data_IF_595579567275
#
_entry.id   IF_595579567275
#
_cell.length_a   1.000
_cell.length_b   1.000
_cell.length_c   1.000
_cell.angle_alpha   90.00
_cell.angle_beta   90.00
_cell.angle_gamma   90.00
#
_symmetry.space_group_name_H-M   'P 1'
#
loop_
_entity.id
_entity.type
_entity.pdbx_description
1 polymer ?
#
# COMPACT_ATOMS: atom_id res chain seq x y z
N UNK A 1 -17.60 14.26 20.59
CA UNK A 1 -16.06 13.27 20.83
C UNK A 1 -15.88 12.20 20.49
N UNK A 2 -16.20 11.39 21.41
CA UNK A 2 -15.78 10.01 21.79
C UNK A 2 -15.75 9.33 20.47
N UNK A 3 -17.58 9.46 20.00
CA UNK A 3 -17.40 8.95 18.84
C UNK A 3 -16.36 8.93 17.28
N UNK A 4 -16.22 9.96 17.31
CA UNK A 4 -15.32 10.31 16.68
C UNK A 4 -13.36 10.23 16.53
N UNK A 5 -13.25 9.94 17.98
CA UNK A 5 -12.24 9.17 17.87
C UNK A 5 -12.10 7.44 18.01
N UNK A 6 -13.47 7.03 18.04
CA UNK A 6 -13.49 5.60 18.27
C UNK A 6 -13.37 5.05 17.15
N UNK A 7 -13.73 6.07 15.73
CA UNK A 7 -13.49 5.40 14.27
C UNK A 7 -12.28 5.48 13.45
N UNK A 8 -11.55 6.47 14.62
CA UNK A 8 -9.78 6.60 14.15
C UNK A 8 -9.25 5.61 14.59
N UNK A 9 -9.43 4.79 15.42
CA UNK A 9 -8.93 3.68 16.08
C UNK A 9 -8.74 2.49 15.21
N UNK A 10 -9.27 2.21 14.48
CA UNK A 10 -8.63 1.83 12.76
C UNK A 10 -7.19 2.28 11.83
N UNK A 11 -7.51 3.75 12.58
CA UNK A 11 -6.35 4.65 11.35
C UNK A 11 -4.98 3.87 12.22
N UNK A 12 -4.81 3.64 13.50
CA UNK A 12 -3.91 3.32 14.09
C UNK A 12 -3.47 1.75 13.42
N UNK A 13 -3.89 1.06 12.65
CA UNK A 13 -3.74 -0.05 12.57
C UNK A 13 -3.28 0.11 10.32
N UNK A 14 -3.62 1.10 9.96
CA UNK A 14 -3.30 1.53 8.82
C UNK A 14 -1.48 1.19 8.52
N UNK A 15 -1.43 0.55 7.21
CA UNK A 15 -0.07 0.65 7.06
C UNK A 15 0.64 1.59 6.18
N UNK A 16 -0.36 2.78 6.09
CA UNK A 16 -0.38 3.83 4.85
C UNK A 16 -1.08 4.58 5.13
N UNK A 17 -1.15 5.80 5.40
CA UNK A 17 -2.02 7.23 5.68
C UNK A 17 -2.05 7.71 4.08
N UNK A 18 -2.96 8.31 3.55
CA UNK A 18 -3.63 9.02 2.39
C UNK A 18 -3.74 10.77 3.05
N UNK A 19 -3.16 11.39 2.94
CA UNK A 19 -3.36 12.60 3.43
C UNK A 19 -3.82 13.79 2.39
N UNK A 20 -4.95 13.57 1.86
CA UNK A 20 -5.28 14.29 1.46
C UNK A 20 -5.70 15.89 1.60
N UNK A 21 -5.53 16.81 0.86
CA UNK A 21 -4.81 18.30 1.23
C UNK A 21 -5.58 18.88 -0.07
N UNK A 22 -5.99 20.18 -0.17
CA UNK A 22 -6.78 21.27 -0.95
C UNK A 22 -5.46 21.71 -1.15
N UNK A 23 -4.73 21.87 -2.49
CA UNK A 23 -3.71 22.13 -2.95
C UNK A 23 -4.05 23.94 -3.25
N UNK A 24 -5.57 24.29 -3.47
CA UNK A 24 -5.83 25.78 -3.72
C UNK A 24 -6.00 26.39 -2.89
N UNK A 25 -6.51 25.68 -2.03
CA UNK A 25 -6.57 26.62 -0.22
C UNK A 25 -5.87 27.31 -0.04
N UNK A 26 -5.58 28.83 0.37
CA UNK A 26 -4.82 29.47 0.86
C UNK A 26 -4.14 29.01 2.41
N UNK A 27 -5.22 28.41 2.93
CA UNK A 27 -5.10 28.23 4.36
C UNK A 27 -4.10 26.43 4.21
N UNK A 28 -3.77 26.20 3.18
CA UNK A 28 -3.14 24.79 3.01
C UNK A 28 -2.74 24.28 3.95
N UNK A 29 -0.99 25.31 4.69
CA UNK A 29 -0.07 24.80 5.43
C UNK A 29 -1.06 24.72 7.04
N UNK A 30 -1.83 25.48 7.50
CA UNK A 30 -2.86 25.51 8.38
C UNK A 30 -3.67 24.15 8.59
N UNK A 31 -4.39 23.98 7.12
CA UNK A 31 -5.14 22.71 7.42
C UNK A 31 -3.67 21.43 7.41
N UNK A 32 -2.97 21.44 7.18
CA UNK A 32 -1.69 20.02 7.26
C UNK A 32 -1.37 20.30 8.82
N UNK A 33 -1.54 21.19 9.27
CA UNK A 33 -0.91 21.40 10.89
C UNK A 33 -2.38 20.75 11.95
N UNK A 34 -3.26 21.54 11.61
CA UNK A 34 -4.48 20.78 12.29
C UNK A 34 -4.17 19.31 12.22
N UNK A 35 -4.30 19.03 11.15
CA UNK A 35 -4.15 17.08 10.43
C UNK A 35 -2.88 16.73 11.28
N UNK A 36 -2.20 17.18 11.04
CA UNK A 36 -1.11 16.99 11.81
C UNK A 36 -1.19 16.45 13.43
N UNK A 37 -1.90 17.67 13.62
CA UNK A 37 -2.05 17.38 15.50
C UNK A 37 -2.91 16.37 15.82
N UNK A 38 -4.36 16.53 14.91
CA UNK A 38 -5.09 15.15 15.53
C UNK A 38 -4.38 14.06 15.06
N UNK A 39 -3.24 13.41 14.16
CA UNK A 39 -2.32 12.07 13.95
C UNK A 39 -1.73 11.39 15.30
N UNK A 40 -1.36 13.23 15.74
CA UNK A 40 -0.24 13.62 16.96
C UNK A 40 -1.43 12.57 18.36
N UNK A 41 -2.63 13.26 18.55
CA UNK A 41 -3.50 12.80 19.42
C UNK A 41 -3.89 11.41 19.82
N UNK A 42 -3.82 10.78 18.36
CA UNK A 42 -4.72 9.49 18.28
C UNK A 42 -3.51 8.64 18.15
N UNK A 43 -2.12 8.65 18.77
CA UNK A 43 -0.88 8.07 17.94
C UNK A 43 -0.99 7.57 16.72
N UNK A 44 -0.97 8.04 15.68
CA UNK A 44 -1.29 8.14 14.26
C UNK A 44 0.01 8.58 13.78
N UNK A 45 0.76 9.48 13.88
CA UNK A 45 1.64 10.08 13.58
C UNK A 45 2.80 9.32 13.24
N UNK A 46 3.20 8.22 13.89
CA UNK A 46 4.57 7.65 13.35
C UNK A 46 4.25 6.63 11.92
N UNK A 47 2.37 6.52 11.97
CA UNK A 47 2.34 5.32 10.37
C UNK A 47 3.03 6.58 9.17
N UNK A 48 3.08 5.97 8.17
CA UNK A 48 3.75 6.30 6.86
C UNK A 48 2.71 7.05 6.31
N UNK A 49 3.15 8.49 5.76
CA UNK A 49 2.09 9.01 5.04
C UNK A 49 2.06 9.33 3.69
N UNK A 50 1.36 9.72 2.58
CA UNK A 50 1.49 10.05 1.68
C UNK A 50 0.94 11.10 1.43
N UNK A 51 1.12 12.51 0.82
CA UNK A 51 0.00 13.65 1.06
C UNK A 51 -0.75 13.41 -0.51
N UNK A 52 -1.18 13.68 -0.64
CA UNK A 52 -2.43 13.90 -1.82
C UNK A 52 -2.68 15.43 -1.92
N UNK A 53 -2.11 16.33 -2.72
CA UNK A 53 -2.20 17.75 -3.27
C UNK A 53 -3.14 17.17 -3.84
N UNK A 54 -4.91 17.33 -3.40
CA UNK A 54 -5.87 17.56 -4.72
C UNK A 54 -6.16 18.62 -5.18
N UNK A 55 -7.11 18.52 -6.50
CA UNK A 55 -7.47 20.00 -6.85
C UNK A 55 -6.46 20.85 -7.39
N UNK A 56 -5.67 20.06 -8.18
CA UNK A 56 -4.75 20.59 -9.16
C UNK A 56 -5.64 21.61 -10.30
N UNK A 57 -6.65 21.50 -11.09
CA UNK A 57 -7.12 21.58 -11.51
C UNK A 57 -7.86 23.58 -11.49
N UNK A 58 -7.58 23.79 -10.40
CA UNK A 58 -7.56 25.29 -9.51
C UNK A 58 -6.42 25.77 -9.95
N UNK A 59 -5.14 25.12 -9.95
CA UNK A 59 -4.00 26.13 -9.94
C UNK A 59 -3.69 26.35 -11.22
N UNK A 60 -2.84 27.50 -11.69
CA UNK A 60 -2.75 27.83 -13.16
C UNK A 60 -1.31 27.15 -13.64
N UNK A 61 -1.70 26.41 -14.72
CA UNK A 61 -0.11 25.77 -15.61
C UNK A 61 0.16 24.83 -14.57
N UNK A 62 -0.44 23.83 -14.38
CA UNK A 62 -0.05 23.12 -12.96
C UNK A 62 -0.13 21.47 -13.64
N UNK A 63 0.96 20.32 -13.72
CA UNK A 63 0.51 18.74 -14.36
C UNK A 63 1.13 18.18 -12.88
N UNK A 64 0.06 16.83 -13.29
CA UNK A 64 0.51 16.32 -12.15
C UNK A 64 1.55 15.85 -11.86
N UNK A 65 1.86 15.28 -10.81
CA UNK A 65 4.06 14.77 -10.77
C UNK A 65 3.54 14.13 -9.30
N UNK A 66 4.66 13.23 -8.95
CA UNK A 66 5.42 12.44 -7.45
C UNK A 66 6.29 13.74 -7.35
N UNK A 67 6.12 14.13 -6.17
CA UNK A 67 7.11 14.78 -5.40
C UNK A 67 8.18 13.47 -4.45
N UNK A 68 9.37 13.52 -4.42
CA UNK A 68 10.11 12.42 -4.01
C UNK A 68 10.84 12.87 -2.91
N UNK A 69 11.48 12.13 -1.65
CA UNK A 69 12.53 12.79 -1.03
C UNK A 69 14.17 12.35 -1.44
N UNK A 70 14.66 12.36 -0.56
CA UNK A 70 16.44 11.66 -0.91
C UNK A 70 16.46 10.56 -1.01
N UNK A 71 15.74 9.69 -0.86
CA UNK A 71 15.85 8.40 -1.30
C UNK A 71 14.92 7.74 -2.21
N UNK A 72 14.47 8.49 -3.05
CA UNK A 72 13.50 8.89 -4.06
C UNK A 72 12.50 8.10 -3.88
N UNK A 73 11.90 7.96 -2.47
CA UNK A 73 10.74 7.80 -1.91
C UNK A 73 9.40 8.37 -2.42
N UNK A 74 8.50 7.87 -3.14
CA UNK A 74 7.17 9.06 -3.38
C UNK A 74 7.10 9.55 -1.34
N UNK A 75 6.76 11.32 -1.50
CA UNK A 75 5.66 11.66 0.11
C UNK A 75 4.94 12.69 -0.37
N UNK A 76 4.96 12.61 -2.07
CA UNK A 76 3.52 13.86 -2.15
C UNK A 76 3.42 13.33 -3.50
N UNK A 77 2.03 13.12 -3.86
CA UNK A 77 1.07 12.77 -5.20
C UNK A 77 0.40 14.43 -5.71
N UNK A 78 0.62 15.38 -7.06
CA UNK A 78 -0.38 15.96 -7.09
C UNK A 78 -1.58 15.59 -8.37
N UNK A 79 -2.83 15.54 -7.85
CA UNK A 79 -3.98 14.95 -8.46
C UNK A 79 -5.30 16.00 -8.74
N UNK A 80 -5.81 15.58 -9.57
CA UNK A 80 -7.41 16.27 -9.75
C UNK A 80 -7.99 15.63 -9.34
N UNK A 81 -9.04 14.95 -8.31
CA UNK A 81 -10.06 13.75 -8.16
C UNK A 81 -11.38 14.20 -9.13
N UNK A 82 -11.45 15.37 -9.33
CA UNK A 82 -12.79 15.62 -10.00
C UNK A 82 -12.33 15.42 -11.35
N UNK A 83 -11.08 16.09 -11.95
CA UNK A 83 -11.48 15.40 -13.18
C UNK A 83 -10.27 14.07 -13.41
N UNK A 84 -10.22 13.59 -12.42
CA UNK A 84 -9.00 12.15 -12.86
C UNK A 84 -7.48 12.85 -13.27
N UNK A 85 -6.97 13.56 -13.39
CA UNK A 85 -5.97 14.01 -13.79
C UNK A 85 -4.40 13.74 -12.50
N UNK A 86 -3.93 12.56 -12.74
CA UNK A 86 -3.05 12.75 -11.63
C UNK A 86 -3.07 11.05 -10.97
N UNK A 87 -4.35 10.53 -11.24
CA UNK A 87 -4.96 8.94 -10.85
C UNK A 87 -3.24 8.21 -10.98
N UNK A 88 -3.32 7.87 -12.14
CA UNK A 88 -2.30 6.92 -12.29
C UNK A 88 -1.05 7.19 -11.39
N UNK A 89 -0.80 8.33 -11.55
CA UNK A 89 0.37 9.06 -10.21
C UNK A 89 0.34 8.05 -9.12
N UNK A 90 -0.63 8.75 -8.48
CA UNK A 90 -1.06 7.85 -7.36
C UNK A 90 -1.03 6.75 -7.07
N UNK A 91 -1.52 5.95 -8.38
CA UNK A 91 -1.70 4.67 -7.84
C UNK A 91 0.02 3.92 -7.97
N UNK A 92 0.76 5.00 -8.85
CA UNK A 92 2.33 4.20 -8.84
C UNK A 92 2.47 4.84 -7.74
N UNK A 93 2.38 6.02 -6.81
CA UNK A 93 3.24 6.01 -5.47
C UNK A 93 2.81 5.25 -4.44
N UNK A 94 1.73 4.87 -4.47
CA UNK A 94 0.80 3.66 -3.59
C UNK A 94 1.52 2.37 -3.93
N UNK A 95 2.01 2.10 -5.20
CA UNK A 95 2.21 0.68 -5.53
C UNK A 95 3.90 1.03 -4.94
N UNK A 96 4.94 1.39 -5.04
CA UNK A 96 5.87 1.91 -4.70
C UNK A 96 5.83 1.90 -2.91
N UNK A 97 5.06 2.86 -2.02
CA UNK A 97 5.38 3.07 -0.91
C UNK A 97 4.45 1.54 -0.42
N UNK A 98 3.81 0.97 -0.79
CA UNK A 98 3.97 -0.06 -0.46
C UNK A 98 4.40 -1.95 -0.87
N UNK A 99 4.99 -1.65 -1.95
CA UNK A 99 6.12 -2.60 -1.98
C UNK A 99 7.68 -2.54 -2.04
N UNK A 100 7.64 -1.80 -0.89
CA UNK A 100 8.69 -1.80 0.64
C UNK A 100 9.47 -2.55 1.38
N UNK A 101 7.84 -3.10 1.94
CA UNK A 101 7.76 -4.44 2.84
C UNK A 101 7.55 -5.57 1.37
N UNK A 102 8.67 -6.72 1.05
CA UNK A 102 8.99 -7.74 0.37
C UNK A 102 8.77 -8.77 1.47
N UNK A 103 7.09 -9.71 0.83
CA UNK A 103 6.97 -10.97 1.72
C UNK A 103 8.07 -11.83 1.46
N UNK A 104 8.67 -12.89 2.04
CA UNK A 104 9.85 -13.71 1.62
C UNK A 104 8.90 -14.75 2.46
N UNK A 105 8.65 -15.72 1.33
CA UNK A 105 8.17 -17.32 2.27
C UNK A 105 8.81 -18.42 2.00
N UNK A 106 8.48 -19.58 2.67
CA UNK A 106 8.95 -21.12 1.72
C UNK A 106 7.53 -21.49 2.20
N UNK A 107 7.08 -22.05 1.32
CA UNK A 107 5.69 -22.93 0.79
C UNK A 107 6.04 -24.41 0.85
N UNK A 108 5.46 -25.19 1.41
CA UNK A 108 5.12 -26.75 0.93
C UNK A 108 3.70 -27.41 0.35
N UNK A 109 3.78 -27.14 -1.04
CA UNK A 109 2.36 -26.88 -1.47
C UNK A 109 2.01 -28.51 -1.59
N UNK A 110 0.74 -29.77 -1.48
CA UNK A 110 0.66 -30.83 -1.84
C UNK A 110 -0.03 -31.16 -2.84
N UNK A 111 -0.12 -32.27 -3.61
CA UNK A 111 -0.03 -31.95 -4.54
C UNK A 111 -2.04 -31.83 -5.45
N UNK A 112 -2.41 -31.29 -4.30
CA UNK A 112 -3.88 -30.91 -4.83
C UNK A 112 -3.86 -29.64 -4.99
N UNK A 113 -2.60 -28.86 -4.44
CA UNK A 113 -2.82 -27.11 -4.50
C UNK A 113 -2.27 -26.99 -5.63
N UNK A 114 -2.47 -27.71 -6.51
CA UNK A 114 -2.03 -26.70 -8.22
C UNK A 114 -2.52 -25.80 -8.51
N UNK A 115 -3.65 -25.18 -8.16
CA UNK A 115 -3.95 -24.24 -8.18
C UNK A 115 -3.32 -22.84 -7.21
N UNK A 116 -2.80 -23.40 -6.33
CA UNK A 116 -2.00 -22.25 -5.71
C UNK A 116 -0.48 -21.93 -6.34
N UNK A 117 0.14 -22.85 -6.76
CA UNK A 117 1.12 -23.25 -7.38
C UNK A 117 0.69 -22.03 -8.43
N UNK A 118 -0.40 -22.16 -9.63
CA UNK A 118 -0.63 -21.62 -10.56
C UNK A 118 -0.38 -20.05 -10.12
N UNK A 119 -1.19 -19.69 -9.07
CA UNK A 119 -1.53 -18.69 -8.50
C UNK A 119 -0.24 -17.88 -8.97
N UNK A 120 0.84 -18.32 -8.03
CA UNK A 120 2.51 -18.11 -8.03
C UNK A 120 3.01 -17.81 -9.27
N UNK A 121 2.84 -18.19 -9.86
CA UNK A 121 3.61 -17.96 -11.90
C UNK A 121 2.82 -16.77 -11.97
N UNK A 122 1.41 -16.78 -11.71
CA UNK A 122 0.53 -15.86 -12.73
C UNK A 122 1.13 -14.04 -11.65
N UNK A 123 1.31 -14.06 -10.72
CA UNK A 123 2.10 -13.36 -10.11
C UNK A 123 3.61 -12.86 -9.94
N UNK A 124 3.89 -13.92 -10.73
CA UNK A 124 5.72 -13.93 -10.83
C UNK A 124 6.56 -14.13 -9.64
N UNK A 125 5.97 -14.89 -8.54
CA UNK A 125 6.56 -14.37 -7.43
C UNK A 125 7.25 -15.74 -7.15
N UNK A 126 7.23 -16.64 -7.96
CA UNK A 126 8.34 -17.68 -7.70
C UNK A 126 9.77 -17.30 -7.67
N UNK A 127 10.19 -17.54 -6.62
CA UNK A 127 11.88 -17.46 -6.95
C UNK A 127 12.68 -18.68 -6.90
N UNK A 128 12.26 -19.63 -6.27
CA UNK A 128 12.87 -21.25 -6.54
C UNK A 128 11.49 -22.27 -6.76
N UNK A 129 11.63 -23.60 -6.47
CA UNK A 129 10.71 -24.47 -6.79
C UNK A 129 11.71 -25.68 -7.28
N UNK A 130 10.62 -26.76 -6.34
CA UNK A 130 11.63 -28.14 -6.11
C UNK A 130 10.77 -29.18 -6.04
N UNK A 131 10.73 -30.06 -6.41
CA UNK A 131 9.88 -31.21 -5.69
C UNK A 131 10.29 -32.07 -4.86
N UNK A 132 9.14 -32.47 -3.80
CA UNK A 132 9.45 -33.34 -2.54
C UNK A 132 9.06 -34.71 -3.09
N UNK A 133 10.18 -35.63 -2.37
CA UNK A 133 9.49 -37.00 -2.23
C UNK A 133 8.33 -37.68 -1.88
N UNK A 134 7.45 -37.01 -1.17
CA UNK A 134 5.88 -37.05 -1.47
C UNK A 134 5.24 -36.95 -2.22
N UNK A 135 5.25 -36.27 -3.64
CA UNK A 135 5.13 -35.13 -4.33
C UNK A 135 4.36 -33.78 -4.35
N UNK A 136 4.83 -33.54 -3.05
CA UNK A 136 4.54 -32.18 -2.49
C UNK A 136 5.72 -30.97 -3.54
N UNK A 137 5.41 -30.24 -3.81
CA UNK A 137 6.45 -29.07 -4.31
C UNK A 137 6.44 -28.04 -3.32
N UNK A 138 7.50 -27.59 -3.48
CA UNK A 138 8.22 -26.75 -2.44
C UNK A 138 8.67 -25.49 -3.17
N UNK A 139 7.85 -24.08 -2.50
CA UNK A 139 8.05 -23.19 -3.17
C UNK A 139 8.88 -22.17 -2.41
N UNK A 140 10.01 -21.07 -3.19
CA UNK A 140 10.45 -20.06 -2.65
C UNK A 140 9.55 -19.01 -3.14
N UNK A 141 8.92 -17.82 -2.48
CA UNK A 141 8.33 -17.30 -2.91
C UNK A 141 8.71 -15.61 -2.63
N UNK A 142 8.80 -14.68 -3.68
CA UNK A 142 9.28 -13.11 -2.99
C UNK A 142 7.98 -12.38 -3.93
N UNK A 143 7.40 -11.46 -3.12
CA UNK A 143 6.25 -10.57 -3.83
C UNK A 143 6.04 -9.27 -2.83
N UNK A 144 5.63 -8.57 -3.09
CA UNK A 144 4.77 -7.19 -2.45
C UNK A 144 4.31 -8.04 -1.25
N UNK A 145 4.32 -7.26 -0.12
CA UNK A 145 3.87 -7.81 0.94
C UNK A 145 2.18 -7.19 0.93
N UNK A 146 1.90 -6.28 0.18
CA UNK A 146 0.07 -6.03 -0.04
C UNK A 146 0.05 -7.30 -1.12
N UNK A 147 0.46 -7.94 -2.43
CA UNK A 147 -0.05 -8.51 -2.36
C UNK A 147 -0.35 -10.19 -1.62
N UNK A 148 0.73 -10.51 -0.99
CA UNK A 148 0.76 -11.13 -0.13
C UNK A 148 -0.20 -11.48 1.11
N UNK A 149 -0.94 -10.15 1.60
CA UNK A 149 -1.88 -9.75 2.50
C UNK A 149 -3.42 -10.47 1.56
N UNK A 150 -3.57 -9.71 0.49
CA UNK A 150 -4.09 -9.63 -0.40
C UNK A 150 -4.38 -11.77 -0.59
N UNK A 151 -3.65 -12.11 -1.33
CA UNK A 151 -3.72 -13.12 -1.24
C UNK A 151 -4.18 -14.43 -0.54
N UNK A 152 -3.49 -14.12 0.92
CA UNK A 152 -3.74 -14.67 2.64
C UNK A 152 -5.22 -14.29 2.26
N UNK A 153 -5.93 -13.01 2.05
CA UNK A 153 -7.45 -12.91 2.24
C UNK A 153 -8.19 -13.71 1.29
N UNK A 154 -7.87 -13.72 0.30
CA UNK A 154 -8.33 -14.62 -1.04
C UNK A 154 -8.41 -15.98 -0.80
N UNK A 155 -7.06 -16.46 -0.20
CA UNK A 155 -6.81 -18.12 0.35
C UNK A 155 -6.63 -18.09 1.95
N UNK A 156 -7.53 -18.32 2.52
CA UNK A 156 -7.26 -18.41 3.86
C UNK A 156 -6.25 -19.61 4.30
N UNK A 157 -6.43 -20.91 3.31
CA UNK A 157 -5.35 -22.15 3.90
C UNK A 157 -4.30 -22.04 3.45
N UNK A 158 -3.87 -21.27 3.15
CA UNK A 158 -2.29 -19.94 1.81
C UNK A 158 -1.23 -20.64 3.50
N UNK A 159 -1.71 -20.10 4.33
CA UNK A 159 -0.69 -19.76 5.79
C UNK A 159 -0.50 -21.02 6.38
N UNK A 160 -1.46 -22.16 6.21
CA UNK A 160 -1.05 -23.72 6.60
C UNK A 160 0.05 -24.42 6.00
N UNK A 161 0.18 -23.50 4.52
CA UNK A 161 1.74 -24.13 3.71
C UNK A 161 2.43 -24.09 3.93
N UNK A 162 2.73 -22.40 4.85
CA UNK A 162 4.08 -22.08 4.87
C UNK A 162 4.82 -22.24 6.08
N UNK A 163 6.42 -22.66 5.46
CA UNK A 163 7.42 -23.13 6.79
C UNK A 163 8.34 -22.05 7.00
#
# INVERSE_FOLDING_TARGET
>A
MAAFKATLQETRQATLLLHVVDAADVRVQENIEAVNTVLEEIDAHEIPTLMVMNKIDMLDDFEPRIDRDEENKPIRVWLSAQSGVGIPQLFQALTERLSGEVAQHTLRLPPQEGRLRSRFYQLQAIEKEWMEEDGSVSLQVRMPIVDWRRLCKQEPALIEYVI
#
